data_IF_153703933907
#
_entry.id   IF_153703933907
#
_cell.length_a   1.000
_cell.length_b   1.000
_cell.length_c   1.000
_cell.angle_alpha   90.00
_cell.angle_beta   90.00
_cell.angle_gamma   90.00
#
_symmetry.space_group_name_H-M   'P 1'
#
loop_
_entity.id
_entity.type
_entity.pdbx_description
1 polymer ?
#
# COMPACT_ATOMS: atom_id res chain seq x y z
N UNK A 1 16.29 33.76 12.41
CA UNK A 1 16.74 32.78 11.76
C UNK A 1 18.39 32.46 11.10
N UNK A 2 18.80 31.77 11.84
CA UNK A 2 20.78 31.84 11.97
C UNK A 2 21.04 31.58 10.36
N UNK A 3 20.60 31.55 9.14
CA UNK A 3 21.00 30.38 8.07
C UNK A 3 21.91 32.04 7.48
N UNK A 4 23.01 31.60 7.02
CA UNK A 4 23.84 32.62 6.28
C UNK A 4 23.00 33.34 5.76
N UNK A 5 23.75 34.38 5.02
CA UNK A 5 23.09 35.56 4.28
C UNK A 5 22.76 34.77 2.67
N UNK A 6 23.83 34.01 2.61
CA UNK A 6 24.17 33.27 0.91
C UNK A 6 23.01 32.51 0.78
N UNK A 7 22.75 31.37 1.83
CA UNK A 7 21.97 30.82 1.67
C UNK A 7 20.37 30.93 1.66
N UNK A 8 20.06 32.02 2.47
CA UNK A 8 19.16 33.15 2.44
C UNK A 8 18.42 32.96 1.08
N UNK A 9 19.31 34.14 0.41
CA UNK A 9 19.74 34.29 -0.93
C UNK A 9 19.33 33.69 -2.18
N UNK A 10 20.05 32.26 -1.65
CA UNK A 10 19.32 30.94 -2.49
C UNK A 10 17.81 30.36 -2.32
N UNK A 11 17.76 30.18 -0.78
CA UNK A 11 16.28 29.86 -0.59
C UNK A 11 15.61 30.98 -1.27
N UNK A 12 15.40 32.24 -0.81
CA UNK A 12 14.05 33.11 -1.61
C UNK A 12 14.27 33.12 -3.17
N UNK A 13 15.54 32.76 -3.70
CA UNK A 13 15.70 32.93 -5.23
C UNK A 13 14.59 31.21 -5.52
N UNK A 14 14.85 30.10 -5.15
CA UNK A 14 14.74 29.32 -5.51
C UNK A 14 13.13 29.21 -5.35
N UNK A 15 12.37 30.21 -4.09
CA UNK A 15 11.28 29.54 -3.48
C UNK A 15 10.39 30.51 -4.57
N UNK A 16 10.97 31.55 -5.73
CA UNK A 16 10.03 32.42 -6.40
C UNK A 16 10.24 31.85 -7.57
N UNK A 17 11.17 31.11 -7.89
CA UNK A 17 11.11 30.54 -9.21
C UNK A 17 10.47 28.95 -8.82
N UNK A 18 10.10 28.57 -7.98
CA UNK A 18 9.29 27.55 -7.82
C UNK A 18 7.83 27.69 -7.74
N UNK A 19 7.59 29.04 -7.27
CA UNK A 19 6.35 29.57 -7.38
C UNK A 19 5.89 30.42 -9.54
N UNK A 20 6.91 30.97 -9.54
CA UNK A 20 6.70 30.56 -11.57
C UNK A 20 6.46 29.60 -12.25
N UNK A 21 6.91 28.25 -11.91
CA UNK A 21 6.62 27.25 -12.21
C UNK A 21 5.39 26.63 -11.91
N UNK A 22 5.09 27.14 -10.62
CA UNK A 22 3.82 26.01 -10.44
C UNK A 22 2.59 26.87 -10.54
N UNK A 23 2.41 27.91 -10.73
CA UNK A 23 2.04 29.32 -11.35
C UNK A 23 2.02 29.49 -12.75
N UNK A 24 2.65 28.55 -13.58
CA UNK A 24 2.65 29.43 -14.81
C UNK A 24 1.19 29.51 -16.31
N UNK A 25 1.10 30.93 -16.28
CA UNK A 25 -0.16 30.93 -17.10
C UNK A 25 -1.28 31.67 -16.36
N UNK A 26 -0.59 31.75 -14.91
CA UNK A 26 -1.62 31.84 -14.04
C UNK A 26 -1.21 33.39 -13.09
N UNK A 27 -1.06 34.41 -14.06
CA UNK A 27 -0.32 35.80 -13.62
C UNK A 27 -1.24 36.11 -12.29
N UNK A 28 -2.10 36.15 -12.56
CA UNK A 28 -2.86 36.85 -11.07
C UNK A 28 -2.58 35.98 -9.56
N UNK A 29 -2.53 34.50 -9.58
CA UNK A 29 -2.51 34.06 -9.03
C UNK A 29 -0.78 33.98 -8.84
N UNK A 30 0.23 34.01 -9.71
CA UNK A 30 1.96 34.13 -9.26
C UNK A 30 1.62 35.32 -8.46
N UNK A 31 1.17 36.37 -8.62
CA UNK A 31 1.59 37.93 -8.15
C UNK A 31 1.14 37.60 -6.61
N UNK A 32 -0.33 37.72 -6.13
CA UNK A 32 -0.16 37.50 -4.91
C UNK A 32 0.20 36.31 -3.94
N UNK A 33 0.92 35.19 -4.72
CA UNK A 33 1.64 34.11 -3.93
C UNK A 33 3.03 34.72 -3.80
N UNK A 34 3.66 35.40 -4.61
CA UNK A 34 4.74 36.23 -4.46
C UNK A 34 4.51 37.49 -3.46
N UNK A 35 3.63 38.41 -3.41
CA UNK A 35 3.22 39.11 -2.78
C UNK A 35 3.34 38.54 -0.93
N UNK A 36 2.60 37.69 -0.68
CA UNK A 36 2.79 36.90 0.34
C UNK A 36 3.55 36.20 0.84
N UNK A 37 4.23 35.65 -0.13
CA UNK A 37 5.77 35.21 0.03
C UNK A 37 7.01 36.54 0.72
N UNK A 38 6.65 37.28 0.07
CA UNK A 38 7.78 38.45 0.24
C UNK A 38 7.48 38.92 1.40
N UNK A 39 5.56 39.33 1.51
CA UNK A 39 5.44 40.04 2.96
C UNK A 39 5.97 39.36 3.97
N UNK A 40 5.62 37.85 4.82
CA UNK A 40 6.15 36.89 5.56
C UNK A 40 7.95 37.17 5.44
N UNK A 41 8.58 37.18 4.44
CA UNK A 41 9.98 37.17 4.29
C UNK A 41 10.32 38.15 5.07
N UNK A 42 9.67 39.51 4.53
CA UNK A 42 10.47 40.79 5.36
C UNK A 42 10.15 41.21 6.54
N UNK A 43 8.83 40.68 7.16
CA UNK A 43 8.38 40.62 8.32
C UNK A 43 8.76 39.55 9.64
N UNK A 44 9.25 38.85 8.58
CA UNK A 44 10.37 38.18 10.13
C UNK A 44 11.21 38.05 10.08
N UNK A 45 12.11 39.14 8.66
CA UNK A 45 13.48 39.57 9.08
C UNK A 45 13.55 40.50 9.76
N UNK A 46 12.72 41.48 9.89
CA UNK A 46 12.44 42.73 10.58
C UNK A 46 11.47 42.38 12.37
N UNK A 47 11.27 41.50 12.44
CA UNK A 47 10.47 41.02 13.98
C UNK A 47 11.25 39.97 14.66
N UNK A 48 11.96 39.19 13.91
CA UNK A 48 12.22 37.70 15.09
C UNK A 48 13.98 37.38 14.81
N UNK A 49 14.19 37.82 16.49
CA UNK A 49 15.52 37.34 16.12
C UNK A 49 16.12 36.24 15.68
N UNK A 50 17.49 35.98 15.26
CA UNK A 50 18.26 35.09 14.91
C UNK A 50 18.37 34.23 15.97
N UNK A 51 17.48 32.92 15.85
CA UNK A 51 18.33 32.16 17.02
C UNK A 51 19.68 31.53 16.89
N UNK A 52 20.60 32.03 16.42
CA UNK A 52 21.95 31.35 16.77
C UNK A 52 22.39 30.14 15.92
N UNK A 53 21.63 29.60 15.54
CA UNK A 53 21.49 28.18 14.92
C UNK A 53 22.14 28.79 13.15
N UNK A 54 22.89 27.55 12.82
CA UNK A 54 23.89 27.88 11.40
C UNK A 54 23.78 27.00 10.68
N UNK A 55 22.89 27.06 9.54
CA UNK A 55 22.89 25.78 8.53
C UNK A 55 24.04 25.97 7.44
N UNK A 56 24.94 24.91 7.22
CA UNK A 56 25.91 25.27 6.28
C UNK A 56 25.58 24.30 5.39
N UNK A 57 25.84 24.71 4.13
CA UNK A 57 25.95 23.66 3.00
C UNK A 57 26.77 22.49 2.78
N UNK A 58 26.68 20.94 3.31
CA UNK A 58 27.52 20.08 2.91
C UNK A 58 27.27 19.44 1.63
N UNK A 59 28.22 19.16 1.03
CA UNK A 59 28.41 18.26 0.02
C UNK A 59 28.63 16.30 0.33
N UNK A 60 27.73 15.79 1.36
CA UNK A 60 27.69 14.68 1.31
C UNK A 60 26.97 13.82 1.57
N UNK A 61 26.36 13.94 0.77
CA UNK A 61 24.99 12.95 0.37
C UNK A 61 25.51 11.66 -0.35
N UNK A 62 26.49 11.95 -1.46
CA UNK A 62 26.87 10.84 -2.10
C UNK A 62 26.06 10.76 -3.09
N UNK A 63 25.59 9.57 -3.66
CA UNK A 63 24.22 8.89 -4.55
C UNK A 63 22.99 8.59 -4.04
N UNK A 64 23.22 9.03 -2.57
CA UNK A 64 21.92 9.02 -2.17
C UNK A 64 20.67 10.01 -2.37
N UNK A 65 19.46 9.28 -2.05
CA UNK A 65 18.28 9.94 -2.42
C UNK A 65 17.30 10.55 -1.26
N UNK A 66 16.76 11.12 -1.63
CA UNK A 66 15.80 11.78 -0.30
C UNK A 66 14.19 11.36 -1.00
N UNK A 67 13.39 10.69 0.09
CA UNK A 67 12.07 10.19 -0.32
C UNK A 67 11.75 10.26 0.79
N UNK A 68 10.14 9.56 0.90
CA UNK A 68 9.35 9.49 2.19
C UNK A 68 9.01 7.81 2.26
N UNK A 69 8.78 7.74 3.23
CA UNK A 69 8.08 6.43 2.80
C UNK A 69 6.63 5.77 2.14
N UNK A 70 5.75 6.96 2.14
CA UNK A 70 4.71 6.83 1.37
C UNK A 70 5.01 7.06 -0.37
N UNK A 71 5.97 7.87 -0.60
CA UNK A 71 6.38 8.00 -2.05
C UNK A 71 6.50 6.69 -2.18
N UNK A 72 7.25 6.10 -2.05
CA UNK A 72 8.45 5.01 -1.47
C UNK A 72 7.35 3.58 -1.89
N UNK A 73 6.46 3.62 -1.28
CA UNK A 73 4.98 2.37 -1.14
C UNK A 73 4.58 2.92 -2.70
N UNK A 74 4.39 4.34 -2.63
CA UNK A 74 3.27 4.31 -4.16
C UNK A 74 4.33 3.84 -5.68
N UNK A 75 5.49 3.80 -5.43
CA UNK A 75 6.42 3.45 -6.57
C UNK A 75 6.62 1.87 -6.43
N UNK A 76 6.65 1.01 -5.32
CA UNK A 76 7.24 -0.08 -5.00
C UNK A 76 5.29 -0.84 -5.69
N UNK A 77 4.31 -0.25 -5.31
CA UNK A 77 2.84 -0.85 -6.11
C UNK A 77 3.28 -0.23 -7.40
N UNK A 78 3.90 0.58 -8.48
CA UNK A 78 3.72 0.36 -9.82
C UNK A 78 4.66 -0.73 -9.93
N UNK A 79 5.76 -0.88 -9.23
CA UNK A 79 6.53 -1.97 -9.80
C UNK A 79 5.88 -2.98 -9.54
N UNK A 80 5.26 -3.45 -8.18
CA UNK A 80 4.29 -4.42 -8.58
C UNK A 80 3.31 -4.80 -9.15
N UNK A 81 2.90 -4.35 -10.34
CA UNK A 81 2.23 -4.57 -10.84
C UNK A 81 0.71 -3.63 -10.88
N UNK A 82 0.22 -2.80 -9.70
CA UNK A 82 -0.87 -2.34 -9.27
C UNK A 82 -1.33 -1.47 -10.62
N UNK A 83 -2.65 -1.53 -11.10
CA UNK A 83 -3.10 -1.21 -12.04
C UNK A 83 -4.30 -0.08 -11.79
N UNK A 84 -4.80 -0.46 -10.52
CA UNK A 84 -6.23 0.18 -9.97
C UNK A 84 -5.62 0.26 -8.40
N UNK A 85 -5.76 1.69 -8.44
CA UNK A 85 -5.93 2.59 -7.13
C UNK A 85 -7.37 2.71 -6.93
N UNK A 86 -7.85 2.61 -5.62
CA UNK A 86 -9.93 2.96 -5.56
C UNK A 86 -8.97 3.71 -3.69
N UNK A 87 -9.73 4.96 -3.70
CA UNK A 87 -8.78 5.51 -2.59
C UNK A 87 -10.10 6.71 -1.82
N UNK A 88 -9.93 6.63 -0.39
CA UNK A 88 -10.62 8.22 0.04
C UNK A 88 -9.93 9.10 0.85
N UNK A 89 -9.84 10.72 0.89
CA UNK A 89 -8.63 11.30 1.40
C UNK A 89 -8.96 11.29 2.90
N UNK A 90 -7.17 10.60 3.31
CA UNK A 90 -7.35 10.62 5.08
C UNK A 90 -5.80 10.82 5.21
N UNK A 91 -5.39 11.90 6.26
CA UNK A 91 -4.00 11.70 6.89
C UNK A 91 -3.68 10.54 7.68
N UNK A 92 -2.55 9.88 7.45
CA UNK A 92 -1.44 10.37 6.46
C UNK A 92 -1.56 9.60 5.40
N UNK A 93 -2.41 8.84 4.85
CA UNK A 93 -2.13 7.80 3.76
C UNK A 93 -2.10 8.15 2.51
N UNK A 94 -3.04 9.62 2.35
CA UNK A 94 -3.06 10.71 1.03
C UNK A 94 -1.92 10.56 0.21
N UNK A 95 -0.59 10.76 0.47
CA UNK A 95 0.36 10.62 -0.28
C UNK A 95 0.98 9.25 -0.79
N UNK A 96 0.60 8.07 -0.37
CA UNK A 96 0.88 7.11 -0.95
C UNK A 96 0.04 6.72 -2.78
N UNK A 97 -1.21 7.30 -2.44
CA UNK A 97 -2.13 7.35 -3.66
C UNK A 97 -1.37 7.98 -4.69
N UNK A 98 -1.40 9.81 -4.05
CA UNK A 98 -1.01 11.13 -4.91
C UNK A 98 0.44 10.53 -5.47
N UNK A 99 1.31 9.75 -4.84
CA UNK A 99 2.80 9.23 -5.33
C UNK A 99 2.51 8.24 -6.80
N UNK A 100 2.02 7.57 -6.29
CA UNK A 100 1.01 6.08 -7.24
C UNK A 100 0.81 6.85 -8.62
N UNK A 101 -0.13 7.70 -8.16
CA UNK A 101 -0.52 8.72 -9.39
C UNK A 101 0.66 9.32 -9.92
N UNK A 102 1.37 10.01 -9.29
CA UNK A 102 2.35 11.15 -10.04
C UNK A 102 3.34 9.73 -10.92
N UNK A 103 3.59 8.42 -10.48
CA UNK A 103 4.41 7.85 -11.05
C UNK A 103 3.92 7.13 -11.99
N UNK A 104 2.26 6.81 -12.14
CA UNK A 104 1.38 6.25 -12.94
C UNK A 104 1.57 7.33 -14.37
N UNK A 105 1.40 8.67 -13.86
CA UNK A 105 1.34 9.62 -15.34
C UNK A 105 3.02 9.31 -15.82
N UNK A 106 4.10 9.38 -15.31
CA UNK A 106 5.34 8.93 -15.74
C UNK A 106 5.87 7.79 -16.74
N UNK A 107 5.44 7.07 -15.89
CA UNK A 107 5.83 5.05 -16.49
C UNK A 107 4.40 4.47 -17.06
N UNK A 108 3.60 4.87 -16.88
CA UNK A 108 2.02 3.83 -17.27
C UNK A 108 0.99 4.62 -18.28
N UNK A 109 1.65 5.48 -18.76
CA UNK A 109 1.12 6.26 -20.05
C UNK A 109 1.58 5.84 -21.56
N UNK A 110 1.01 5.22 -22.10
CA UNK A 110 1.34 4.88 -23.37
C UNK A 110 1.69 5.97 -24.49
N UNK A 111 3.01 6.30 -24.92
CA UNK A 111 3.69 7.38 -25.34
C UNK A 111 3.29 7.11 -27.09
N UNK A 112 2.71 6.63 -27.58
CA UNK A 112 1.97 6.60 -29.18
C UNK A 112 0.89 6.95 -28.74
N UNK A 113 -0.32 6.53 -28.13
CA UNK A 113 -1.45 6.53 -28.17
C UNK A 113 -1.79 7.49 -27.46
N UNK A 114 -1.05 8.05 -25.92
CA UNK A 114 -1.80 8.48 -25.01
C UNK A 114 -2.58 7.88 -24.01
N UNK A 115 -2.97 6.44 -24.28
CA UNK A 115 -3.61 5.82 -23.21
C UNK A 115 -3.06 5.85 -22.02
N UNK A 116 -3.83 5.42 -20.76
CA UNK A 116 -3.30 5.48 -19.74
C UNK A 116 -3.66 3.76 -19.41
N UNK A 117 -2.32 3.45 -19.11
CA UNK A 117 -2.48 1.55 -18.51
C UNK A 117 -3.11 1.29 -17.17
N UNK A 118 -3.59 2.42 -16.41
CA UNK A 118 -4.14 2.62 -14.97
C UNK A 118 -5.18 3.35 -14.59
N UNK A 119 -6.14 2.81 -13.51
CA UNK A 119 -7.48 3.73 -13.04
C UNK A 119 -7.20 3.88 -11.76
N UNK A 120 -7.03 5.62 -11.38
CA UNK A 120 -7.03 6.22 -10.72
C UNK A 120 -8.45 6.56 -10.11
N UNK A 121 -9.54 6.50 -8.59
CA UNK A 121 -10.04 6.60 -8.10
C UNK A 121 -10.59 7.35 -7.04
N UNK A 122 -10.41 8.36 -6.97
CA UNK A 122 -11.06 9.14 -5.38
C UNK A 122 -12.59 8.81 -5.21
N UNK A 123 -13.03 7.80 -4.49
CA UNK A 123 -14.11 7.49 -3.99
C UNK A 123 -14.95 8.18 -3.01
N UNK A 124 -16.03 7.67 -2.68
CA UNK A 124 -17.09 8.65 -1.91
C UNK A 124 -16.66 8.33 -0.49
N UNK A 125 -16.27 7.39 -0.30
CA UNK A 125 -16.05 6.77 1.37
C UNK A 125 -14.99 5.74 1.17
N UNK A 126 -14.14 5.11 2.38
CA UNK A 126 -13.68 4.02 2.42
C UNK A 126 -14.32 2.91 1.97
N UNK A 127 -15.38 2.72 2.25
CA UNK A 127 -16.29 1.63 2.00
C UNK A 127 -16.35 1.40 0.45
N UNK A 128 -16.73 2.38 -0.11
CA UNK A 128 -17.01 2.10 -1.36
C UNK A 128 -15.49 1.59 -2.23
N UNK A 129 -14.39 2.92 -1.59
CA UNK A 129 -12.79 2.25 -2.26
C UNK A 129 -13.20 1.13 -2.13
N UNK A 130 -12.72 0.09 -0.81
CA UNK A 130 -12.45 -1.38 -0.69
C UNK A 130 -13.03 -2.37 -1.92
N UNK A 131 -14.58 -1.73 -2.08
CA UNK A 131 -15.29 -2.50 -2.59
C UNK A 131 -14.73 -2.41 -4.06
N UNK A 132 -14.23 -0.66 -4.76
CA UNK A 132 -13.75 -1.28 -6.06
C UNK A 132 -12.58 -1.81 -5.92
N UNK A 133 -11.82 -1.72 -5.09
CA UNK A 133 -10.71 -2.39 -4.90
C UNK A 133 -10.64 -4.23 -5.17
N UNK A 134 -12.12 -4.81 -4.33
CA UNK A 134 -12.46 -6.56 -4.12
C UNK A 134 -13.34 -6.41 -5.23
N UNK A 135 -14.13 -5.91 -6.44
CA UNK A 135 -14.11 -5.71 -8.15
C UNK A 135 -13.27 -5.74 -8.58
N UNK A 136 -12.24 -5.13 -8.59
CA UNK A 136 -10.98 -4.74 -9.82
C UNK A 136 -9.91 -6.30 -9.31
N UNK A 137 -9.99 -6.18 -8.44
CA UNK A 137 -9.23 -7.67 -7.96
C UNK A 137 -9.83 -8.93 -7.95
N UNK A 138 -11.06 -8.85 -7.96
CA UNK A 138 -11.96 -10.25 -9.06
C UNK A 138 -11.74 -10.51 -10.05
N UNK A 139 -11.74 -9.29 -11.24
CA UNK A 139 -11.36 -9.49 -12.62
C UNK A 139 -9.83 -9.29 -12.61
N UNK A 140 -9.11 -9.62 -11.85
CA UNK A 140 -7.67 -10.27 -12.05
C UNK A 140 -6.99 -8.70 -12.04
N UNK A 141 -7.09 -7.29 -12.06
CA UNK A 141 -6.22 -6.35 -11.82
C UNK A 141 -5.47 -6.94 -10.29
N UNK A 142 -4.62 -6.16 -9.95
CA UNK A 142 -3.24 -5.74 -9.31
C UNK A 142 -4.21 -4.17 -8.56
N UNK A 143 -4.85 -4.16 -7.77
CA UNK A 143 -5.42 -2.83 -7.57
C UNK A 143 -5.14 -2.82 -5.55
N UNK A 144 -5.35 -1.55 -4.86
CA UNK A 144 -5.22 -1.24 -3.61
C UNK A 144 -5.91 -0.08 -3.64
N UNK A 145 -6.17 0.01 -2.29
CA UNK A 145 -6.41 1.15 -1.06
C UNK A 145 -5.15 1.68 -0.15
N UNK A 146 -5.51 2.76 -0.23
CA UNK A 146 -4.40 3.68 1.04
C UNK A 146 -5.24 4.51 2.15
N UNK A 147 -5.16 4.05 3.45
CA UNK A 147 -5.91 4.64 4.77
C UNK A 147 -5.14 4.28 5.56
N UNK A 148 -6.21 4.71 6.78
CA UNK A 148 -5.53 4.66 7.86
C UNK A 148 -6.78 3.99 8.94
N UNK A 149 -6.40 3.98 10.40
CA UNK A 149 -7.24 3.30 11.19
C UNK A 149 -8.83 3.45 11.13
N UNK A 150 -9.04 4.81 11.04
CA UNK A 150 -10.16 5.08 10.76
C UNK A 150 -11.25 4.51 9.74
N UNK A 151 -10.17 4.62 8.51
CA UNK A 151 -11.01 3.78 7.13
C UNK A 151 -10.33 2.30 7.49
N UNK A 152 -10.10 1.67 7.81
CA UNK A 152 -9.87 0.07 8.36
C UNK A 152 -11.38 -0.37 9.39
N UNK A 153 -11.41 0.58 9.92
CA UNK A 153 -12.63 0.37 10.80
C UNK A 153 -13.45 0.68 9.69
N UNK A 154 -13.89 0.91 8.92
CA UNK A 154 -15.07 1.40 8.20
C UNK A 154 -15.42 0.42 6.97
N UNK A 155 -14.15 -0.57 6.34
CA UNK A 155 -13.67 -1.37 5.78
C UNK A 155 -14.00 -2.83 5.79
N UNK A 156 -14.06 -3.24 6.65
CA UNK A 156 -14.41 -4.46 7.90
C UNK A 156 -15.08 -5.33 7.03
N UNK A 157 -16.16 -4.70 6.47
CA UNK A 157 -17.21 -6.11 5.60
C UNK A 157 -16.68 -6.37 4.39
N UNK A 158 -16.42 -5.11 3.61
CA UNK A 158 -15.43 -5.69 2.30
C UNK A 158 -13.80 -6.69 2.71
N UNK A 159 -13.62 -5.83 3.33
CA UNK A 159 -12.02 -7.29 3.87
C UNK A 159 -12.89 -8.31 4.19
N UNK A 160 -13.83 -8.92 4.70
CA UNK A 160 -14.54 -10.10 5.01
C UNK A 160 -14.75 -11.02 4.10
N UNK A 161 -15.94 -10.08 3.49
CA UNK A 161 -15.78 -10.13 1.40
C UNK A 161 -14.79 -11.45 1.22
N UNK A 162 -13.75 -9.99 0.79
CA UNK A 162 -12.01 -10.31 0.25
C UNK A 162 -11.65 -11.47 0.42
N UNK A 163 -11.27 -11.93 2.10
CA UNK A 163 -11.04 -12.72 2.94
C UNK A 163 -11.82 -14.37 2.50
N UNK A 164 -12.80 -14.46 2.63
CA UNK A 164 -13.94 -15.32 2.79
C UNK A 164 -14.57 -15.86 1.40
N UNK A 165 -14.18 -14.93 0.34
CA UNK A 165 -14.28 -14.60 -1.25
C UNK A 165 -13.16 -15.18 -2.15
N UNK A 166 -12.12 -15.18 -1.03
CA UNK A 166 -10.55 -15.57 -1.62
C UNK A 166 -10.43 -14.18 -2.78
N UNK A 167 -10.78 -12.91 -2.51
CA UNK A 167 -9.97 -12.16 -3.46
C UNK A 167 -8.97 -11.36 -2.99
N UNK A 168 -7.87 -11.21 -4.44
CA UNK A 168 -6.46 -10.55 -3.84
C UNK A 168 -7.23 -9.09 -3.95
N UNK A 169 -6.63 -8.42 -2.65
CA UNK A 169 -6.40 -7.08 -2.50
C UNK A 169 -5.29 -6.42 -1.63
N UNK A 170 -5.05 -5.41 -2.00
CA UNK A 170 -3.60 -4.95 -1.26
C UNK A 170 -4.53 -3.59 -0.55
N UNK A 171 -4.39 -3.19 1.03
CA UNK A 171 -4.22 -2.10 1.85
C UNK A 171 -3.45 -1.39 2.17
N UNK A 172 -2.40 -0.31 1.89
CA UNK A 172 -1.71 0.38 2.56
C UNK A 172 -2.27 0.87 3.79
N UNK A 173 -1.56 0.74 5.21
CA UNK A 173 -2.52 1.31 6.38
C UNK A 173 -0.96 2.19 6.73
N UNK A 174 -1.86 3.35 6.84
CA UNK A 174 -0.82 4.36 7.56
C UNK A 174 -1.23 4.96 8.72
N UNK A 175 -0.82 4.30 9.65
CA UNK A 175 -1.29 4.62 10.87
C UNK A 175 -0.47 5.78 11.93
N UNK A 176 -2.02 6.00 12.33
CA UNK A 176 -1.59 7.46 13.36
C UNK A 176 -2.73 7.20 14.84
N UNK A 177 -2.25 8.27 15.41
CA UNK A 177 -2.64 8.07 17.03
C UNK A 177 -3.92 8.11 16.84
N UNK A 178 -4.69 6.89 17.70
CA UNK A 178 -6.19 6.74 17.90
C UNK A 178 -6.62 6.85 19.32
N UNK A 179 -8.26 6.38 19.51
CA UNK A 179 -8.87 5.87 19.47
C UNK A 179 -9.85 6.97 18.11
N UNK A 180 -10.57 6.41 17.52
CA UNK A 180 -11.35 7.45 16.27
C UNK A 180 -10.94 7.76 15.48
N UNK A 181 -11.06 9.40 15.16
CA UNK A 181 -10.38 10.02 14.52
C UNK A 181 -9.10 10.85 15.01
N UNK A 182 -8.30 10.75 16.46
CA UNK A 182 -7.67 10.59 16.84
C UNK A 182 -7.02 11.75 17.20
N UNK A 183 -5.75 11.42 16.56
CA UNK A 183 -4.85 12.48 16.50
C UNK A 183 -4.04 12.73 14.63
N UNK A 184 -4.64 13.04 13.79
CA UNK A 184 -4.21 12.57 12.34
C UNK A 184 -2.63 13.20 12.23
N UNK A 185 -1.66 14.00 13.20
CA UNK A 185 -0.48 14.01 12.77
C UNK A 185 0.22 13.69 13.99
N UNK A 186 -0.12 12.35 14.82
CA UNK A 186 1.02 12.33 15.67
C UNK A 186 0.94 10.66 15.43
N UNK A 187 2.46 9.92 15.34
CA UNK A 187 2.45 8.83 15.17
C UNK A 187 2.24 7.70 16.17
N UNK A 188 1.61 6.64 15.83
CA UNK A 188 1.10 5.29 16.88
C UNK A 188 0.83 4.36 15.93
N UNK A 189 1.15 3.13 16.69
CA UNK A 189 1.08 1.77 15.77
C UNK A 189 -0.53 1.47 16.47
N UNK A 190 -1.50 1.95 16.80
CA UNK A 190 -2.83 1.82 17.00
C UNK A 190 -3.70 0.43 16.20
N UNK A 191 -3.36 -0.09 14.77
CA UNK A 191 -4.08 -1.19 14.11
C UNK A 191 -3.89 -2.09 14.14
N UNK A 192 -2.95 -2.58 14.37
CA UNK A 192 -2.41 -3.90 14.53
C UNK A 192 -3.03 -5.35 14.93
N UNK A 193 -4.08 -5.06 15.63
CA UNK A 193 -4.87 -6.00 15.69
C UNK A 193 -5.98 -5.92 15.15
N UNK A 194 -6.79 -4.69 15.02
CA UNK A 194 -8.16 -4.29 13.97
C UNK A 194 -7.47 -5.03 12.19
N UNK A 195 -6.80 -4.53 12.23
CA UNK A 195 -6.04 -5.20 10.44
C UNK A 195 -5.61 -6.97 10.60
N UNK A 196 -4.97 -7.59 11.57
CA UNK A 196 -4.48 -9.07 11.68
C UNK A 196 -5.57 -9.43 11.54
N UNK A 197 -6.88 -9.31 12.46
CA UNK A 197 -8.33 -9.62 12.63
C UNK A 197 -9.44 -9.34 12.34
N UNK A 198 -9.16 -8.02 10.72
CA UNK A 198 -9.71 -7.51 10.54
C UNK A 198 -11.05 -8.10 9.66
N UNK A 199 -12.24 -7.46 9.75
CA UNK A 199 -13.65 -8.22 10.21
C UNK A 199 -14.51 -8.59 11.18
N UNK A 200 -15.20 -9.47 11.05
CA UNK A 200 -16.17 -10.30 11.63
C UNK A 200 -15.91 -11.93 11.77
N UNK A 201 -16.26 -12.11 12.09
CA UNK A 201 -15.83 -14.09 12.56
C UNK A 201 -14.75 -14.10 12.74
N UNK A 202 -14.16 -15.08 12.62
CA UNK A 202 -12.50 -15.94 12.44
C UNK A 202 -11.77 -15.61 10.93
N UNK A 203 -11.18 -14.55 10.69
CA UNK A 203 -10.43 -14.11 9.89
C UNK A 203 -8.66 -13.75 10.62
N UNK A 204 -7.92 -13.86 9.60
CA UNK A 204 -6.53 -13.76 9.66
C UNK A 204 -5.42 -12.99 8.20
N UNK A 205 -4.91 -12.07 8.31
CA UNK A 205 -4.67 -11.06 7.46
C UNK A 205 -2.86 -11.33 7.45
N UNK A 206 -2.32 -11.56 6.19
CA UNK A 206 -1.16 -11.36 6.32
C UNK A 206 -0.89 -9.57 7.18
N UNK A 207 0.82 -9.13 7.67
CA UNK A 207 0.78 -7.88 7.97
C UNK A 207 2.31 -7.92 7.19
N UNK A 208 2.66 -6.69 6.61
CA UNK A 208 4.31 -6.59 6.14
C UNK A 208 4.03 -5.05 6.80
N UNK A 209 5.44 -5.21 7.72
CA UNK A 209 5.51 -3.56 8.72
C UNK A 209 7.08 -3.57 7.72
N UNK A 210 7.05 -2.21 6.96
CA UNK A 210 8.49 -1.87 6.65
C UNK A 210 8.94 -0.77 7.59
N UNK A 211 10.10 -0.55 7.47
CA UNK A 211 10.68 -0.06 9.00
C UNK A 211 11.93 1.53 8.46
N UNK A 212 12.12 1.53 6.83
CA UNK A 212 12.29 2.29 6.41
C UNK A 212 11.57 2.56 4.48
N UNK A 213 12.13 3.21 4.10
CA UNK A 213 11.61 3.81 2.54
C UNK A 213 11.82 2.98 1.76
N UNK A 214 13.02 2.05 1.80
CA UNK A 214 13.87 0.84 1.07
C UNK A 214 12.59 -0.25 1.12
N UNK A 215 12.34 -0.97 2.36
CA UNK A 215 11.40 -1.87 2.12
C UNK A 215 9.88 -1.68 2.47
N UNK A 216 9.44 -0.27 2.39
CA UNK A 216 8.34 0.53 2.11
C UNK A 216 8.32 0.40 0.12
N UNK A 217 9.08 0.71 -0.12
CA UNK A 217 9.38 0.14 -1.90
C UNK A 217 8.92 -1.38 -1.80
N UNK A 218 9.96 -1.96 -1.23
CA UNK A 218 9.78 -3.85 -1.48
C UNK A 218 8.73 -4.38 -1.35
N UNK A 219 8.35 -3.82 0.23
CA UNK A 219 7.32 -4.67 0.61
C UNK A 219 5.99 -4.31 0.20
N UNK A 220 6.48 -2.97 -0.23
CA UNK A 220 4.71 -1.98 -1.12
C UNK A 220 4.90 -3.10 -2.56
N UNK A 221 5.49 -3.69 -3.77
CA UNK A 221 5.78 -4.58 -4.64
C UNK A 221 5.30 -5.84 -4.31
N UNK A 222 5.97 -6.39 -3.28
CA UNK A 222 6.02 -7.81 -2.86
C UNK A 222 4.22 -8.14 -2.52
N UNK A 223 3.36 -6.79 -1.43
CA UNK A 223 2.33 -7.20 -1.01
C UNK A 223 1.08 -7.93 -2.23
N UNK A 224 1.68 -7.34 -3.58
CA UNK A 224 0.80 -7.83 -4.99
C UNK A 224 0.49 -9.21 -4.82
N UNK A 225 1.80 -9.52 -5.30
CA UNK A 225 2.54 -11.18 -5.35
C UNK A 225 2.10 -12.00 -4.62
N UNK A 226 1.87 -11.33 -2.92
CA UNK A 226 1.53 -12.06 -1.76
C UNK A 226 -0.26 -12.08 -2.28
N UNK A 227 -0.35 -11.34 -2.66
CA UNK A 227 -1.98 -11.21 -2.26
C UNK A 227 -2.72 -12.23 -3.40
N UNK A 228 -1.97 -11.84 -4.59
CA UNK A 228 -2.37 -12.85 -5.52
C UNK A 228 -1.95 -14.28 -5.72
N UNK A 229 -0.83 -14.63 -4.90
CA UNK A 229 -0.32 -15.88 -4.48
C UNK A 229 -1.46 -16.43 -3.33
N UNK A 230 -1.44 -15.63 -2.33
CA UNK A 230 -2.50 -16.92 -1.27
C UNK A 230 -4.19 -16.30 -1.96
N UNK A 231 -4.10 -15.42 -2.95
CA UNK A 231 -5.79 -14.84 -3.01
C UNK A 231 -6.68 -14.29 -1.96
N UNK A 232 -5.66 -13.36 -1.14
CA UNK A 232 -6.50 -12.49 0.41
C UNK A 232 -5.72 -11.40 0.37
N UNK A 233 -7.18 -10.58 1.03
CA UNK A 233 -6.25 -8.85 1.66
C UNK A 233 -4.91 -9.43 2.17
N UNK A 234 -3.75 -8.37 1.61
CA UNK A 234 -2.67 -8.19 2.36
C UNK A 234 -2.48 -6.37 2.79
N UNK A 235 -1.89 -6.86 3.99
CA UNK A 235 -1.77 -5.23 4.83
C UNK A 235 -0.34 -4.69 4.58
N UNK A 236 -0.31 -3.62 4.15
CA UNK A 236 1.25 -3.30 4.30
C UNK A 236 1.09 -1.45 5.56
N UNK A 237 1.59 -1.88 6.48
CA UNK A 237 1.34 -1.30 7.54
C UNK A 237 2.45 -0.01 7.71
N UNK A 238 2.42 0.46 7.22
CA UNK A 238 2.99 2.22 7.47
C UNK A 238 2.60 2.66 9.06
N UNK A 239 3.32 4.06 9.70
CA UNK A 239 2.67 4.72 10.32
C UNK A 239 3.07 6.23 9.85
N UNK A 240 3.22 6.71 10.60
CA UNK A 240 2.92 8.14 10.30
C UNK A 240 4.31 8.80 10.14
N UNK A 241 5.36 8.31 10.70
CA UNK A 241 6.80 9.08 11.02
C UNK A 241 7.21 8.56 10.06
N UNK A 242 7.53 6.93 9.18
CA UNK A 242 8.04 6.31 8.55
C UNK A 242 7.22 6.69 7.22
N UNK A 243 5.87 7.10 7.05
CA UNK A 243 5.29 7.33 5.78
C UNK A 243 5.39 8.62 5.18
N UNK A 244 5.72 9.89 6.10
CA UNK A 244 5.81 11.22 5.69
C UNK A 244 6.95 11.98 5.94
N UNK A 245 8.14 11.34 6.55
CA UNK A 245 9.29 11.89 7.03
C UNK A 245 9.84 11.85 6.16
N UNK A 246 10.89 12.75 5.32
CA UNK A 246 11.87 12.67 4.15
C UNK A 246 13.14 12.11 5.20
N UNK A 247 13.47 10.92 4.29
CA UNK A 247 14.89 10.24 4.36
C UNK A 247 15.93 10.41 3.75
N UNK A 248 16.66 10.08 4.11
CA UNK A 248 17.95 9.97 3.53
C UNK A 248 18.87 8.49 2.94
N UNK A 249 18.09 7.35 1.92
CA UNK A 249 18.34 6.38 1.88
C UNK A 249 19.35 6.07 0.18
N UNK A 250 19.61 4.62 -0.01
CA UNK A 250 19.99 4.45 -0.81
C UNK A 250 19.44 3.83 -2.36
N UNK A 251 19.95 4.66 -3.54
CA UNK A 251 18.59 4.46 -4.56
C UNK A 251 18.01 2.89 -3.74
N UNK A 252 17.16 2.71 -4.53
CA UNK A 252 16.17 1.39 -5.03
C UNK A 252 16.85 0.90 -5.82
N UNK A 253 16.95 -0.67 -5.95
CA UNK A 253 17.44 -1.77 -6.77
C UNK A 253 16.02 -2.30 -6.87
N UNK A 254 16.07 -2.47 -7.99
CA UNK A 254 14.87 -3.56 -9.14
C UNK A 254 15.57 -4.28 -10.15
N UNK A 255 15.17 -5.67 -9.93
CA UNK A 255 15.49 -6.62 -10.90
C UNK A 255 14.11 -6.42 -12.48
N UNK A 256 14.74 -5.70 -13.48
CA UNK A 256 13.37 -6.16 -14.73
C UNK A 256 13.19 -7.16 -15.06
N UNK A 257 13.95 -8.58 -14.43
CA UNK A 257 13.63 -9.68 -15.19
C UNK A 257 12.41 -10.42 -14.32
N UNK A 258 12.40 -10.08 -12.86
CA UNK A 258 11.23 -10.42 -12.01
C UNK A 258 9.95 -10.01 -13.12
N UNK A 259 9.61 -11.70 -12.97
CA UNK A 259 8.02 -11.81 -13.11
C UNK A 259 7.17 -11.61 -11.95
N UNK A 260 6.05 -10.95 -12.57
CA UNK A 260 4.91 -10.80 -11.58
C UNK A 260 4.13 -12.14 -11.25
N UNK A 261 3.79 -12.41 -9.71
CA UNK A 261 3.32 -13.76 -9.53
C UNK A 261 1.94 -13.77 -9.36
N UNK A 262 1.24 -14.00 -10.35
CA UNK A 262 -0.23 -14.29 -10.52
C UNK A 262 -0.46 -15.48 -8.98
N UNK A 263 0.18 -16.31 -8.92
CA UNK A 263 -0.32 -17.15 -8.45
C UNK A 263 -1.14 -18.68 -9.31
N UNK A 264 -1.99 -18.87 -8.55
CA UNK A 264 -2.52 -19.93 -9.15
C UNK A 264 -3.91 -20.07 -9.94
N UNK A 265 -3.57 -19.17 -11.15
CA UNK A 265 -4.53 -18.96 -12.13
C UNK A 265 -4.39 -19.90 -13.61
N UNK A 266 -5.56 -20.92 -13.43
CA UNK A 266 -5.84 -21.44 -14.59
C UNK A 266 -5.90 -20.91 -16.11
N UNK A 267 -5.41 -21.41 -16.80
CA UNK A 267 -5.61 -21.06 -18.42
C UNK A 267 -6.58 -21.91 -18.85
N UNK A 268 -6.68 -21.19 -20.30
CA UNK A 268 -7.74 -22.00 -20.97
C UNK A 268 -7.04 -23.55 -21.83
N UNK A 269 -5.92 -23.41 -21.47
CA UNK A 269 -5.53 -25.06 -22.26
C UNK A 269 -5.67 -26.39 -21.21
N UNK A 270 -5.35 -25.70 -19.90
CA UNK A 270 -5.08 -26.39 -18.73
C UNK A 270 -7.09 -26.66 -18.80
N UNK A 271 -8.07 -26.14 -18.70
CA UNK A 271 -9.33 -26.18 -18.94
C UNK A 271 -9.71 -27.43 -19.63
N UNK A 272 -9.39 -27.17 -20.74
CA UNK A 272 -9.72 -27.70 -22.29
C UNK A 272 -9.12 -29.14 -22.02
N UNK A 273 -7.95 -28.70 -21.77
CA UNK A 273 -7.26 -30.60 -21.27
C UNK A 273 -7.66 -31.40 -19.80
N UNK A 274 -9.04 -30.84 -19.62
CA UNK A 274 -9.96 -31.64 -18.35
C UNK A 274 -8.96 -31.30 -17.26
N UNK A 275 -8.42 -30.53 -16.40
CA UNK A 275 -8.14 -30.29 -14.98
C UNK A 275 -9.76 -30.14 -14.09
N UNK A 276 -9.86 -30.71 -13.59
CA UNK A 276 -10.65 -30.31 -12.85
C UNK A 276 -11.12 -29.16 -12.10
N UNK A 277 -11.68 -28.29 -12.60
CA UNK A 277 -11.74 -26.96 -11.63
C UNK A 277 -13.06 -26.97 -10.32
N UNK A 278 -12.39 -26.55 -9.23
CA UNK A 278 -13.26 -26.14 -7.88
C UNK A 278 -12.62 -24.49 -7.23
N UNK A 279 -13.80 -24.02 -7.59
CA UNK A 279 -12.91 -22.22 -7.21
C UNK A 279 -12.16 -22.25 -5.53
N UNK A 280 -12.84 -22.96 -4.93
CA UNK A 280 -12.59 -23.70 -3.33
C UNK A 280 -11.62 -25.13 -2.52
N UNK A 281 -11.27 -25.60 -4.32
CA UNK A 281 -10.98 -27.19 -3.61
C UNK A 281 -9.39 -26.84 -3.44
N UNK A 282 -8.68 -27.76 -2.47
CA UNK A 282 -7.36 -27.50 -2.28
C UNK A 282 -6.78 -28.77 -2.89
N UNK A 283 -5.89 -28.79 -4.25
CA UNK A 283 -5.88 -29.88 -4.73
C UNK A 283 -4.41 -29.74 -4.21
N UNK A 284 -3.47 -28.93 -4.27
CA UNK A 284 -1.83 -29.18 -3.50
C UNK A 284 -2.03 -29.53 -2.08
N UNK A 285 -2.72 -29.18 -1.50
CA UNK A 285 -2.67 -29.16 0.02
C UNK A 285 -2.38 -28.25 0.94
N UNK A 286 -1.99 -27.03 -0.05
CA UNK A 286 -1.26 -26.12 0.91
C UNK A 286 -2.04 -24.79 1.26
N UNK A 287 -3.45 -25.19 0.86
CA UNK A 287 -4.95 -24.36 1.43
C UNK A 287 -5.28 -23.25 0.28
N UNK A 288 -4.45 -23.23 -0.69
CA UNK A 288 -4.31 -22.39 -2.03
C UNK A 288 -5.15 -22.46 -2.94
N UNK A 289 -6.37 -22.66 -3.39
CA UNK A 289 -7.53 -23.22 -4.72
C UNK A 289 -6.65 -22.44 -6.30
N UNK A 290 -6.85 -23.01 -6.86
CA UNK A 290 -7.04 -22.46 -8.10
C UNK A 290 -7.57 -21.64 -8.42
N UNK A 291 -7.61 -20.51 -9.09
CA UNK A 291 -8.74 -19.46 -9.55
C UNK A 291 -8.64 -19.29 -11.40
N UNK A 292 -10.03 -18.90 -11.52
CA UNK A 292 -10.09 -18.34 -12.94
C UNK A 292 -10.39 -16.94 -13.17
N UNK A 293 -9.97 -16.45 -14.01
CA UNK A 293 -10.64 -14.74 -14.27
C UNK A 293 -11.66 -14.61 -14.83
N UNK A 294 -12.42 -13.94 -15.20
CA UNK A 294 -13.48 -13.33 -16.12
C UNK A 294 -13.03 -13.65 -17.55
N UNK A 295 -13.50 -14.35 -18.37
CA UNK A 295 -13.31 -14.80 -19.75
C UNK A 295 -11.86 -15.58 -19.99
N UNK A 296 -11.55 -16.34 -19.10
CA UNK A 296 -10.24 -17.28 -19.30
C UNK A 296 -10.79 -18.77 -20.47
N UNK A 297 -12.08 -18.80 -20.32
CA UNK A 297 -12.94 -19.71 -21.32
C UNK A 297 -14.31 -19.57 -21.75
N UNK A 298 -14.82 -19.77 -22.76
CA UNK A 298 -15.96 -19.56 -22.78
C UNK A 298 -16.74 -20.39 -22.20
N UNK A 299 -16.49 -21.62 -21.64
CA UNK A 299 -17.53 -22.78 -21.41
C UNK A 299 -17.09 -23.39 -19.70
N UNK A 300 -15.84 -23.03 -19.52
CA UNK A 300 -15.51 -24.14 -18.40
C UNK A 300 -14.52 -23.14 -17.14
N UNK A 301 -14.32 -23.39 -16.03
CA UNK A 301 -14.02 -22.43 -15.08
C UNK A 301 -14.73 -21.42 -14.50
N UNK A 302 -15.85 -21.33 -14.73
CA UNK A 302 -16.67 -20.44 -14.63
C UNK A 302 -17.31 -20.59 -13.23
N UNK A 303 -17.68 -19.53 -11.83
CA UNK A 303 -18.45 -19.57 -10.89
C UNK A 303 -18.42 -18.39 -10.61
N UNK A 304 -19.73 -18.11 -9.20
CA UNK A 304 -20.06 -17.65 -8.78
C UNK A 304 -19.42 -17.14 -7.63
N UNK A 305 -18.76 -15.97 -6.99
CA UNK A 305 -18.54 -15.31 -6.15
C UNK A 305 -19.07 -15.03 -4.99
N UNK A 306 -19.21 -15.55 -3.77
CA UNK A 306 -19.94 -15.50 -2.54
C UNK A 306 -19.24 -15.02 -1.10
N UNK A 307 -20.23 -13.97 -0.28
CA UNK A 307 -20.14 -13.88 0.98
C UNK A 307 -20.51 -14.99 1.81
N UNK A 308 -21.37 -15.60 1.16
CA UNK A 308 -21.75 -16.90 1.95
C UNK A 308 -21.61 -17.74 1.75
N UNK A 309 -21.58 -18.94 2.87
CA UNK A 309 -21.44 -20.04 2.71
C UNK A 309 -21.26 -21.35 1.57
N UNK A 310 -20.28 -21.81 1.09
CA UNK A 310 -20.36 -22.50 0.02
C UNK A 310 -19.38 -24.11 -0.04
N UNK A 311 -19.48 -24.82 -0.80
CA UNK A 311 -18.83 -26.16 -1.32
C UNK A 311 -17.33 -25.36 -1.60
N UNK A 312 -16.69 -26.77 -2.01
CA UNK A 312 -15.37 -26.68 -2.46
C UNK A 312 -15.54 -26.27 -4.48
N UNK A 313 -16.40 -26.27 -4.69
CA UNK A 313 -17.19 -26.07 -6.38
C UNK A 313 -18.39 -24.45 -6.64
N UNK A 314 -18.02 -23.55 -5.39
CA UNK A 314 -18.62 -22.25 -4.99
C UNK A 314 -20.22 -22.55 -5.15
N UNK A 315 -20.50 -23.54 -4.60
CA UNK A 315 -21.71 -23.91 -4.24
C UNK A 315 -22.70 -23.61 -3.42
N UNK A 316 -23.75 -22.56 -3.13
CA UNK A 316 -24.20 -22.87 -1.81
C UNK A 316 -24.39 -23.57 -0.99
N UNK A 317 -24.22 -23.64 0.30
CA UNK A 317 -24.96 -24.81 1.36
C UNK A 317 -24.53 -24.19 2.77
N UNK A 318 -25.32 -24.34 3.54
CA UNK A 318 -25.41 -24.56 4.92
C UNK A 318 -25.13 -25.59 5.57
N UNK A 319 -24.74 -26.80 4.99
CA UNK A 319 -23.80 -27.96 5.54
C UNK A 319 -22.42 -27.56 6.55
N UNK A 320 -22.49 -28.13 7.55
CA UNK A 320 -21.51 -27.76 8.87
C UNK A 320 -20.13 -28.29 8.48
N UNK A 321 -19.83 -29.06 7.77
CA UNK A 321 -19.17 -30.16 7.33
C UNK A 321 -18.21 -28.96 6.08
N UNK A 322 -19.28 -29.10 5.25
CA UNK A 322 -18.96 -28.20 4.03
C UNK A 322 -18.10 -26.59 4.61
N UNK A 323 -18.76 -26.00 5.75
CA UNK A 323 -18.05 -24.98 6.80
C UNK A 323 -16.91 -25.36 7.09
N UNK A 324 -16.94 -26.39 7.92
CA UNK A 324 -15.37 -26.74 8.53
C UNK A 324 -14.69 -26.92 7.64
N UNK A 325 -14.77 -27.39 6.27
CA UNK A 325 -13.77 -28.10 5.32
C UNK A 325 -13.28 -26.62 4.79
N UNK A 326 -13.96 -25.53 4.69
CA UNK A 326 -13.53 -24.30 4.29
C UNK A 326 -12.94 -23.38 4.86
N UNK A 327 -13.49 -23.75 6.40
CA UNK A 327 -12.44 -23.10 7.08
C UNK A 327 -10.91 -23.52 8.13
N UNK A 328 -10.84 -25.08 7.75
CA UNK A 328 -9.84 -25.44 8.08
C UNK A 328 -8.89 -25.36 6.75
N UNK A 329 -9.34 -25.40 5.57
CA UNK A 329 -8.82 -24.73 4.15
C UNK A 329 -7.81 -23.07 4.66
N UNK A 330 -8.90 -22.25 4.72
CA UNK A 330 -8.33 -21.02 5.03
C UNK A 330 -7.25 -21.03 6.04
N UNK A 331 -7.31 -21.77 7.08
CA UNK A 331 -6.71 -22.05 8.26
C UNK A 331 -5.04 -22.62 8.02
N UNK A 332 -5.05 -23.68 6.83
CA UNK A 332 -4.05 -24.07 6.12
C UNK A 332 -3.05 -22.92 5.23
N UNK A 333 -3.93 -22.43 4.27
CA UNK A 333 -3.94 -21.54 3.74
C UNK A 333 -2.50 -20.35 4.77
N UNK A 334 -3.33 -19.57 5.84
CA UNK A 334 -2.53 -18.85 6.41
C UNK A 334 -1.36 -19.56 6.86
N UNK A 335 -1.12 -20.79 7.08
CA UNK A 335 0.24 -21.70 7.73
C UNK A 335 1.19 -21.50 6.76
N UNK A 336 0.83 -22.00 5.65
CA UNK A 336 1.55 -21.27 4.02
C UNK A 336 2.02 -20.19 4.09
N UNK A 337 1.18 -19.32 4.15
CA UNK A 337 1.64 -17.77 4.39
C UNK A 337 3.14 -17.66 4.90
N UNK A 338 3.29 -18.47 5.75
CA UNK A 338 4.59 -17.76 6.90
C UNK A 338 5.71 -17.99 6.23
N UNK A 339 5.83 -19.28 5.09
CA UNK A 339 6.68 -19.32 4.55
C UNK A 339 7.12 -18.06 3.21
N UNK A 340 6.41 -17.41 2.69
CA UNK A 340 6.08 -16.24 1.59
C UNK A 340 6.37 -14.70 2.20
N UNK A 341 6.01 -14.65 3.45
CA UNK A 341 6.70 -13.28 3.94
C UNK A 341 7.92 -13.21 4.47
N UNK A 342 8.45 -11.94 4.70
CA UNK A 342 9.83 -11.80 5.27
C UNK A 342 9.92 -12.36 6.72
N UNK A 343 10.91 -13.02 7.04
CA UNK A 343 10.73 -13.49 8.33
C UNK A 343 11.36 -12.45 9.08
N UNK A 344 11.19 -12.89 10.39
CA UNK A 344 11.33 -11.78 11.47
C UNK A 344 13.35 -11.67 11.83
N UNK A 345 13.85 -10.21 11.69
CA UNK A 345 15.08 -9.96 12.15
C UNK A 345 15.20 -10.38 13.55
N UNK A 346 16.38 -10.93 13.91
CA UNK A 346 16.62 -11.56 15.28
C UNK A 346 18.17 -11.17 15.41
N UNK A 347 18.16 -9.86 16.64
CA UNK A 347 19.29 -9.65 17.10
C UNK A 347 19.44 -10.44 18.48
N UNK A 348 20.79 -11.24 18.36
CA UNK A 348 21.03 -11.87 19.82
C UNK A 348 21.97 -11.33 20.42
N UNK A 349 21.74 -11.28 21.67
CA UNK A 349 22.46 -10.64 23.14
C UNK A 349 23.83 -10.78 22.78
N UNK A 350 24.47 -10.41 22.83
CA UNK A 350 25.81 -10.46 23.18
C UNK A 350 26.25 -11.77 24.28
N UNK A 351 25.40 -11.76 25.20
CA UNK A 351 25.53 -12.48 26.79
C UNK A 351 24.59 -13.21 27.15
N UNK A 352 24.30 -14.25 27.82
CA UNK A 352 23.05 -14.94 28.05
C UNK A 352 22.20 -14.30 28.96
N UNK A 353 20.77 -13.60 28.11
CA UNK A 353 20.03 -12.98 29.15
C UNK A 353 18.83 -13.32 29.28
N UNK A 354 17.63 -12.96 30.10
CA UNK A 354 17.18 -13.57 30.52
C UNK A 354 15.62 -12.74 30.00
N UNK A 355 15.97 -11.94 29.62
CA UNK A 355 15.06 -10.75 29.11
C UNK A 355 15.20 -10.66 27.56
N UNK A 356 14.09 -10.46 26.93
CA UNK A 356 13.86 -10.48 25.05
C UNK A 356 13.10 -9.05 24.96
N UNK A 357 13.28 -8.28 24.23
CA UNK A 357 12.27 -7.51 23.56
C UNK A 357 11.47 -7.91 22.19
N UNK A 358 10.54 -7.93 21.41
CA UNK A 358 10.18 -7.67 20.43
C UNK A 358 9.30 -6.21 20.07
N UNK A 359 10.13 -5.89 18.75
CA UNK A 359 9.85 -5.00 18.23
C UNK A 359 9.01 -5.07 17.07
N UNK A 360 7.99 -4.69 16.67
CA UNK A 360 7.28 -4.39 15.36
C UNK A 360 7.23 -3.07 14.75
N UNK A 361 8.08 -3.12 13.68
CA UNK A 361 8.76 -2.28 13.33
C UNK A 361 7.40 -1.30 12.43
N UNK A 362 7.15 -0.33 11.79
CA UNK A 362 8.16 0.45 12.31
C UNK A 362 8.21 1.44 12.94
N UNK A 363 9.75 0.78 14.15
CA UNK A 363 9.78 1.80 15.42
C UNK A 363 11.76 2.28 15.28
N UNK A 364 11.78 3.26 14.72
CA UNK A 364 13.16 3.33 14.50
C UNK A 364 13.73 4.10 15.56
#
# INVERSE_FOLDING_TARGET
>A
LGVDPGVRRIIKTKTEAMLVEQYKGKAPLLEANRQAFRLGYDWTREHVEPLGLKVERRDCVGDRIFVDGNSAAGLGAVYGGATVCAWYPITPSTSVAEAFMRYCRKFRVDKATGKHRYAIVQAEDELASIGMVVGAGWNGARAFTATSGPGISLMQEFIGLAYFAEIPAVLFDVQRGSPSTGMPTKTQQADLLCSAYASHGDTKHPLLFPEDPTECFEMGAQAFDLADRLQTPVFVMLELDTGMQDWLTAPFRWDDSRALDRGKVMSAEELEAGRDFGRYLDVDGDGIPYRTLPGTHPRRGAYFTRGTSKDRYARYTEEGAAYVDNMQRLLRKFESAKALVPGPVIDRAAKPTRAAAVWIAPTG
#
